data_IF_375161539406
#
_entry.id   IF_375161539406
#
_cell.length_a   1.000
_cell.length_b   1.000
_cell.length_c   1.000
_cell.angle_alpha   90.00
_cell.angle_beta   90.00
_cell.angle_gamma   90.00
#
_symmetry.space_group_name_H-M   'P 1'
#
loop_
_entity.id
_entity.type
_entity.pdbx_description
1 polymer ?
#
# COMPACT_ATOMS: atom_id res chain seq x y z
N UNK A 1 22.94 3.08 -17.61
CA UNK A 1 22.29 3.65 -16.59
C UNK A 1 22.49 3.21 -15.40
N UNK A 2 22.19 3.30 -14.04
CA UNK A 2 22.68 2.85 -12.74
C UNK A 2 21.87 1.88 -12.03
N UNK A 3 22.40 1.11 -11.60
CA UNK A 3 21.38 -0.03 -10.81
C UNK A 3 20.67 0.71 -9.84
N UNK A 4 21.18 1.33 -9.34
CA UNK A 4 20.52 2.46 -8.05
C UNK A 4 18.82 2.30 -9.02
N UNK A 5 18.97 3.60 -10.02
CA UNK A 5 17.46 4.09 -10.45
C UNK A 5 16.70 2.76 -10.84
N UNK A 6 16.97 2.11 -11.80
CA UNK A 6 16.28 0.47 -11.79
C UNK A 6 15.81 0.00 -10.50
N UNK A 7 15.71 0.21 -9.22
CA UNK A 7 15.65 -0.10 -7.99
C UNK A 7 14.32 0.80 -7.16
N UNK A 8 14.89 2.11 -7.52
CA UNK A 8 13.97 3.39 -7.68
C UNK A 8 12.70 3.20 -8.09
N UNK A 9 12.46 2.83 -9.67
CA UNK A 9 11.86 2.34 -10.36
C UNK A 9 10.81 1.20 -10.39
N UNK A 10 11.44 0.23 -9.64
CA UNK A 10 10.89 -1.11 -9.64
C UNK A 10 9.56 -1.34 -8.47
N UNK A 11 9.04 -2.39 -8.04
CA UNK A 11 8.19 -2.86 -7.26
C UNK A 11 8.31 -1.92 -6.17
N UNK A 12 9.19 -2.09 -5.15
CA UNK A 12 9.55 -1.62 -3.84
C UNK A 12 9.71 -0.05 -4.27
N UNK A 13 10.21 0.41 -5.02
CA UNK A 13 9.86 2.39 -5.42
C UNK A 13 8.56 2.88 -4.53
N UNK A 14 7.86 1.89 -6.04
CA UNK A 14 6.10 1.98 -5.76
C UNK A 14 5.74 2.21 -4.42
N UNK A 15 5.52 0.83 -3.61
CA UNK A 15 5.62 0.87 -2.47
C UNK A 15 5.74 1.76 -1.34
N UNK A 16 7.14 2.02 -1.34
CA UNK A 16 7.42 3.35 -0.64
C UNK A 16 6.92 4.52 -0.97
N UNK A 17 6.62 4.74 -2.12
CA UNK A 17 5.89 5.83 -2.66
C UNK A 17 4.92 6.16 -2.45
N UNK A 18 4.10 4.62 -2.46
CA UNK A 18 2.46 4.16 -2.14
C UNK A 18 2.40 5.18 -0.45
N UNK A 19 3.53 4.06 0.10
CA UNK A 19 3.50 4.35 1.73
C UNK A 19 3.95 6.18 2.73
N UNK A 20 4.64 6.63 1.69
CA UNK A 20 4.68 7.75 1.92
C UNK A 20 3.52 8.64 1.42
N UNK A 21 2.76 8.63 0.37
CA UNK A 21 1.71 9.49 0.25
C UNK A 21 0.59 9.37 1.25
N UNK A 22 0.73 8.14 1.64
CA UNK A 22 -0.21 7.58 2.84
C UNK A 22 0.23 8.53 3.91
N UNK A 23 0.89 8.38 4.42
CA UNK A 23 1.67 8.98 5.63
C UNK A 23 0.96 10.97 5.27
N UNK A 24 1.35 11.40 4.40
CA UNK A 24 1.61 12.60 4.34
C UNK A 24 0.07 13.02 4.66
N UNK A 25 -0.67 11.83 3.82
CA UNK A 25 -2.34 11.75 3.97
C UNK A 25 -2.92 12.01 5.68
N UNK A 26 -2.45 11.05 6.33
CA UNK A 26 -2.72 10.69 7.60
C UNK A 26 -2.25 12.00 8.78
N UNK A 27 -1.00 12.91 7.96
CA UNK A 27 -0.30 13.87 8.74
C UNK A 27 -1.20 15.16 8.48
N UNK A 28 -2.29 15.33 7.38
CA UNK A 28 -3.10 16.23 6.89
C UNK A 28 -4.00 16.30 7.74
N UNK A 29 -4.20 14.71 8.36
CA UNK A 29 -5.74 14.50 9.07
C UNK A 29 -5.52 15.24 10.76
N UNK A 30 -4.66 15.63 11.21
CA UNK A 30 -4.29 16.63 12.51
C UNK A 30 -4.80 18.31 12.59
N UNK A 31 -5.38 19.01 12.96
CA UNK A 31 -6.47 18.52 13.56
C UNK A 31 -7.70 17.19 13.21
N UNK A 32 -7.81 16.28 13.52
CA UNK A 32 -8.94 15.46 12.79
C UNK A 32 -10.30 15.47 12.76
N UNK A 33 -10.68 15.52 11.39
CA UNK A 33 -11.68 15.70 10.65
C UNK A 33 -12.52 14.60 10.41
N UNK A 34 -13.96 14.60 10.67
CA UNK A 34 -15.17 13.19 9.93
C UNK A 34 -14.31 12.65 8.45
N UNK A 35 -14.39 13.54 7.59
CA UNK A 35 -14.32 13.74 6.13
C UNK A 35 -13.04 12.73 5.88
N UNK A 36 -12.02 13.18 6.90
CA UNK A 36 -10.57 12.62 6.31
C UNK A 36 -10.52 11.40 7.14
N UNK A 37 -11.03 10.90 8.01
CA UNK A 37 -10.90 9.98 9.08
C UNK A 37 -12.06 9.08 7.71
N UNK A 38 -12.68 9.17 7.31
CA UNK A 38 -13.58 8.21 6.39
C UNK A 38 -12.80 8.16 5.26
N UNK A 39 -11.90 9.14 4.38
CA UNK A 39 -10.65 8.89 3.69
C UNK A 39 -10.04 7.89 3.93
N UNK A 40 -8.74 7.94 5.67
CA UNK A 40 -8.14 6.68 5.73
C UNK A 40 -8.59 5.62 5.69
N UNK A 41 -9.91 5.91 6.56
CA UNK A 41 -10.59 4.33 6.31
C UNK A 41 -10.81 3.69 5.33
N UNK A 42 -11.00 4.46 3.87
CA UNK A 42 -10.81 3.79 2.97
C UNK A 42 -10.16 3.66 2.06
N UNK A 43 -9.01 3.47 2.85
CA UNK A 43 -6.97 3.07 1.87
C UNK A 43 -6.88 1.54 2.57
N UNK A 44 -7.67 1.07 3.88
CA UNK A 44 -7.03 -0.27 3.36
C UNK A 44 -7.63 -0.89 2.74
N UNK A 45 -8.99 -0.85 1.96
CA UNK A 45 -9.46 -1.17 0.67
C UNK A 45 -8.73 -0.81 -0.74
N UNK A 46 -8.24 -0.03 -0.37
CA UNK A 46 -7.84 0.90 -2.10
C UNK A 46 -6.89 0.52 -1.91
N UNK A 47 -5.55 0.46 -0.88
CA UNK A 47 -4.40 0.00 -1.22
C UNK A 47 -3.79 -0.88 -2.12
N UNK A 48 -4.44 -2.12 -1.84
CA UNK A 48 -4.79 -3.41 -2.37
C UNK A 48 -5.65 -3.94 -3.78
N UNK A 49 -6.40 -2.61 -3.88
CA UNK A 49 -6.98 -2.50 -5.27
C UNK A 49 -6.25 -2.37 -6.22
N UNK A 50 -5.70 -1.03 -5.24
CA UNK A 50 -5.47 -0.14 -6.81
C UNK A 50 -3.46 -0.63 -6.98
N UNK A 51 -2.71 -0.83 -5.49
CA UNK A 51 -1.47 -0.80 -5.34
C UNK A 51 -0.85 -1.98 -6.10
N UNK A 52 -1.82 -3.10 -6.43
CA UNK A 52 -1.50 -4.39 -6.21
C UNK A 52 -1.21 -4.46 -7.90
N UNK A 53 -2.31 -4.21 -8.93
CA UNK A 53 -2.25 -3.99 -10.17
C UNK A 53 -1.56 -2.60 -10.64
N UNK A 54 -1.12 -1.73 -10.18
CA UNK A 54 -0.26 -0.77 -10.56
C UNK A 54 1.26 -0.86 -10.17
N UNK A 55 1.69 -1.94 -9.03
CA UNK A 55 2.53 -2.97 -9.38
C UNK A 55 3.44 -4.04 -10.43
N UNK A 56 2.16 -4.50 -10.67
CA UNK A 56 2.39 -5.30 -12.26
C UNK A 56 2.94 -4.25 -13.37
N UNK A 57 2.72 -3.28 -12.98
CA UNK A 57 2.56 -2.43 -14.79
C UNK A 57 4.06 -1.55 -14.72
N UNK A 58 4.62 -1.99 -13.58
CA UNK A 58 6.67 -2.00 -13.46
C UNK A 58 7.14 -3.37 -14.35
N UNK A 59 6.18 -4.07 -14.54
CA UNK A 59 6.87 -5.36 -15.85
C UNK A 59 6.83 -4.45 -17.42
N UNK A 60 6.61 -3.23 -17.15
CA UNK A 60 6.98 -2.53 -18.58
C UNK A 60 8.01 -1.74 -18.75
N UNK A 61 8.97 -1.83 -17.69
CA UNK A 61 10.12 -0.94 -17.59
C UNK A 61 11.18 -1.57 -18.01
N UNK A 62 12.51 -0.73 -18.38
CA UNK A 62 13.46 -1.65 -18.71
C UNK A 62 14.18 -2.50 -17.73
N UNK A 63 14.12 -3.77 -17.99
CA UNK A 63 14.60 -4.82 -17.05
C UNK A 63 13.39 -5.42 -15.93
N UNK A 64 12.50 -5.50 -16.25
CA UNK A 64 11.70 -5.76 -15.24
C UNK A 64 10.79 -7.27 -16.44
N UNK A 65 10.27 -7.53 -15.23
CA UNK A 65 9.50 -9.11 -16.11
C UNK A 65 10.14 -10.33 -16.19
N UNK A 66 11.01 -10.66 -15.84
CA UNK A 66 11.63 -12.13 -15.08
C UNK A 66 11.04 -12.99 -13.78
N UNK A 67 11.33 -13.90 -13.17
CA UNK A 67 11.24 -14.54 -12.13
C UNK A 67 11.36 -13.73 -11.48
N UNK A 68 12.87 -13.45 -11.25
CA UNK A 68 13.39 -12.46 -10.19
C UNK A 68 12.52 -10.74 -9.86
N UNK A 69 11.99 -10.64 -10.91
CA UNK A 69 10.86 -9.29 -10.84
C UNK A 69 9.27 -10.06 -10.39
N UNK A 70 8.98 -11.00 -10.91
CA UNK A 70 7.97 -11.44 -9.78
C UNK A 70 8.57 -11.69 -8.44
N UNK A 71 9.20 -12.61 -8.10
CA UNK A 71 9.66 -12.39 -6.63
C UNK A 71 9.57 -11.07 -5.72
N UNK A 72 10.09 -9.83 -6.65
CA UNK A 72 9.98 -9.05 -5.99
C UNK A 72 8.91 -7.90 -6.03
N UNK A 73 7.71 -7.99 -7.00
CA UNK A 73 6.32 -7.86 -6.57
C UNK A 73 5.62 -8.46 -5.91
N UNK A 74 5.79 -9.69 -5.34
CA UNK A 74 5.15 -10.65 -4.61
C UNK A 74 5.77 -10.19 -2.76
N UNK A 75 6.94 -9.60 -3.07
CA UNK A 75 7.56 -9.42 -1.31
C UNK A 75 7.09 -8.46 -1.10
N UNK A 76 7.25 -7.52 -2.32
CA UNK A 76 7.42 -5.90 -2.27
C UNK A 76 5.53 -5.66 -2.22
N UNK A 77 4.59 -6.18 -2.33
CA UNK A 77 3.47 -5.89 -2.49
C UNK A 77 2.37 -6.58 -1.30
N UNK A 78 3.32 -7.31 -0.74
CA UNK A 78 2.77 -8.09 0.50
C UNK A 78 3.60 -7.16 1.91
N UNK A 79 4.56 -6.92 1.65
CA UNK A 79 5.33 -5.82 2.67
C UNK A 79 4.27 -4.36 3.08
N UNK A 80 4.60 -4.41 1.23
CA UNK A 80 3.88 -2.64 0.94
C UNK A 80 2.81 -2.41 1.41
N UNK A 81 1.52 -3.23 0.72
CA UNK A 81 0.47 -3.34 1.74
C UNK A 81 0.05 -3.35 3.04
N UNK A 82 0.81 -4.31 3.73
CA UNK A 82 0.94 -3.97 5.34
C UNK A 82 1.51 -2.75 6.29
N UNK A 83 2.40 -2.43 5.29
CA UNK A 83 3.12 -1.38 5.56
C UNK A 83 1.74 0.04 5.22
N UNK A 84 1.09 0.27 4.16
CA UNK A 84 0.95 1.41 3.74
C UNK A 84 -0.67 1.18 4.72
N UNK A 85 -1.42 0.07 4.74
CA UNK A 85 -2.71 -0.04 5.51
C UNK A 85 -2.39 -0.06 6.96
N UNK A 86 -1.48 0.06 7.72
CA UNK A 86 -0.80 0.21 8.77
C UNK A 86 -0.79 1.41 9.13
N UNK A 87 -0.08 2.37 8.47
CA UNK A 87 -0.09 4.00 8.42
C UNK A 87 -1.29 4.78 8.39
N UNK A 88 -2.23 4.23 6.91
CA UNK A 88 -3.55 4.55 6.79
C UNK A 88 -4.06 4.54 8.11
N UNK A 89 -4.22 3.16 9.32
CA UNK A 89 -4.79 3.24 9.99
C UNK A 89 -4.31 4.21 11.37
N UNK A 90 -3.12 4.27 11.07
CA UNK A 90 -2.38 5.18 12.11
C UNK A 90 -2.63 6.39 12.30
N UNK A 91 -3.25 6.86 11.26
CA UNK A 91 -3.77 8.41 10.88
C UNK A 91 -5.25 8.65 11.56
N UNK A 92 -5.90 7.72 11.82
CA UNK A 92 -7.45 7.75 12.20
C UNK A 92 -7.36 7.84 13.50
N UNK A 93 -8.62 8.95 13.92
CA UNK A 93 -8.52 9.17 15.36
C UNK A 93 -9.29 8.19 16.49
N UNK A 94 -8.38 7.61 17.69
CA UNK A 94 -8.70 6.39 18.27
C UNK A 94 -9.72 6.74 19.27
N UNK A 95 -9.92 7.94 19.33
CA UNK A 95 -10.93 8.88 20.47
C UNK A 95 -12.34 8.63 19.91
N UNK A 96 -12.81 7.98 18.88
CA UNK A 96 -14.16 7.25 18.61
C UNK A 96 -14.33 5.71 19.41
N UNK A 97 -14.76 5.48 19.88
CA UNK A 97 -15.03 3.76 20.35
C UNK A 97 -15.89 2.69 19.05
N UNK A 98 -16.09 3.71 17.83
CA UNK A 98 -16.05 2.81 16.89
C UNK A 98 -15.08 2.48 16.34
N UNK A 99 -13.84 3.02 16.25
CA UNK A 99 -12.70 2.77 16.02
C UNK A 99 -11.68 1.37 16.02
N UNK A 100 -12.62 1.40 17.08
CA UNK A 100 -11.92 -0.48 17.63
C UNK A 100 -11.45 -1.34 16.45
N UNK A 101 -11.92 -1.67 16.11
CA UNK A 101 -12.13 -2.71 14.64
C UNK A 101 -10.57 -2.20 13.79
N UNK A 102 -9.80 -1.12 13.95
CA UNK A 102 -8.83 -0.49 12.58
C UNK A 102 -7.67 -0.83 13.08
N UNK A 103 -7.36 -1.75 13.60
CA UNK A 103 -5.97 -3.39 14.25
C UNK A 103 -5.98 -3.91 13.27
N UNK A 104 -7.56 -4.50 12.78
CA UNK A 104 -7.46 -5.54 11.97
C UNK A 104 -7.61 -4.99 10.50
N UNK A 105 -7.84 -3.97 10.35
CA UNK A 105 -8.00 -3.21 8.94
C UNK A 105 -6.28 -3.69 7.90
N UNK A 106 -5.28 -3.48 8.62
CA UNK A 106 -3.90 -4.33 7.73
C UNK A 106 -4.03 -5.82 7.07
N UNK A 107 -4.53 -5.91 8.23
CA UNK A 107 -4.85 -7.53 8.11
C UNK A 107 -6.07 -8.25 6.80
N UNK A 108 -7.50 -7.03 7.25
CA UNK A 108 -7.96 -7.33 6.08
C UNK A 108 -7.70 -7.05 4.39
N UNK A 109 -6.84 -6.05 4.49
CA UNK A 109 -6.05 -5.35 3.48
C UNK A 109 -5.28 -6.29 3.22
N UNK A 110 -4.33 -7.37 4.16
CA UNK A 110 -3.50 -7.99 3.53
C UNK A 110 -4.09 -9.24 2.83
N UNK A 111 -5.40 -9.67 3.26
CA UNK A 111 -6.20 -10.78 2.88
C UNK A 111 -6.74 -10.57 1.27
N UNK A 112 -7.22 -9.15 0.82
CA UNK A 112 -7.67 -8.80 -0.43
C UNK A 112 -6.36 -8.71 -0.91
N UNK A 113 -5.34 -7.75 -0.22
CA UNK A 113 -4.13 -7.87 -1.36
C UNK A 113 -3.95 -8.99 -2.02
N UNK A 114 -3.36 -10.37 -1.51
CA UNK A 114 -3.23 -11.59 -1.00
C UNK A 114 -3.62 -12.45 -2.12
N UNK A 115 -5.57 -12.15 -2.42
CA UNK A 115 -6.62 -12.45 -3.56
C UNK A 115 -6.06 -12.09 -4.68
N UNK A 116 -6.22 -10.26 -4.88
CA UNK A 116 -5.70 -9.90 -6.19
C UNK A 116 -4.08 -10.12 -6.60
N UNK A 117 -3.26 -10.51 -6.02
CA UNK A 117 -2.21 -10.41 -6.13
C UNK A 117 -2.30 -12.54 -6.84
N UNK A 118 -3.18 -13.04 -6.22
CA UNK A 118 -3.09 -14.56 -7.12
C UNK A 118 -3.91 -14.07 -8.15
N UNK A 119 -4.61 -13.43 -8.01
CA UNK A 119 -5.75 -13.25 -9.86
C UNK A 119 -4.86 -12.53 -10.85
N UNK A 120 -3.53 -11.72 -10.47
CA UNK A 120 -2.58 -11.03 -11.57
C UNK A 120 -1.25 -12.43 -11.28
N UNK A 121 -1.37 -13.19 -11.14
CA UNK A 121 -0.01 -14.36 -11.36
C UNK A 121 -0.97 -15.32 -12.45
#
# INVERSE_FOLDING_TARGET
MSRGFSRLLGPEGLWVLSSLCVYLAALWNNPSTPAANEFLESLWIAIPLAGIPVTFLTAYLPGNGGWWWLLRVVVGSFFGVMIASFIAASGVDYHDSRNSGLLGAPFYSLAIGLFVLVLEL
#
